data_IF_838625389506
#
_entry.id   IF_838625389506
#
_cell.length_a   1.000
_cell.length_b   1.000
_cell.length_c   1.000
_cell.angle_alpha   90.00
_cell.angle_beta   90.00
_cell.angle_gamma   90.00
#
_symmetry.space_group_name_H-M   'P 1'
#
loop_
_entity.id
_entity.type
_entity.pdbx_description
1 polymer ?
#
# COMPACT_ATOMS: atom_id res chain seq x y z
N UNK A 1 -9.96 -26.69 -11.68
CA UNK A 1 -9.46 -26.08 -10.53
C UNK A 1 -10.03 -24.80 -10.39
N UNK A 2 -10.43 -24.50 -8.85
CA UNK A 2 -10.31 -22.92 -8.60
C UNK A 2 -9.77 -22.32 -8.23
N UNK A 3 -10.21 -20.79 -8.90
CA UNK A 3 -9.35 -19.62 -8.25
C UNK A 3 -9.31 -19.23 -7.33
N UNK A 4 -8.89 -19.57 -6.10
CA UNK A 4 -8.78 -19.48 -4.40
C UNK A 4 -8.87 -17.60 -4.26
N UNK A 5 -7.91 -16.74 -5.04
CA UNK A 5 -8.14 -15.67 -4.82
C UNK A 5 -8.87 -14.76 -5.54
N UNK A 6 -9.65 -15.49 -5.95
CA UNK A 6 -11.33 -15.09 -6.60
C UNK A 6 -12.35 -14.65 -5.56
N UNK A 7 -12.16 -15.63 -4.43
CA UNK A 7 -13.15 -15.77 -3.18
C UNK A 7 -12.75 -14.84 -2.15
N UNK A 8 -14.21 -13.89 -2.44
CA UNK A 8 -14.71 -12.69 -1.93
C UNK A 8 -14.38 -12.84 0.34
N UNK A 9 -14.04 -11.77 0.59
CA UNK A 9 -13.45 -11.51 2.04
C UNK A 9 -14.17 -10.94 2.95
N UNK A 10 -15.27 -9.97 2.07
CA UNK A 10 -15.53 -8.88 2.59
C UNK A 10 -17.18 -9.30 3.00
N UNK A 11 -17.60 -8.14 3.52
CA UNK A 11 -18.86 -8.43 4.41
C UNK A 11 -20.29 -8.51 3.67
N UNK A 12 -20.07 -7.99 1.99
CA UNK A 12 -20.84 -8.35 1.27
C UNK A 12 -20.58 -9.65 0.00
N UNK A 13 -20.29 -10.30 0.64
CA UNK A 13 -19.83 -11.92 0.08
C UNK A 13 -21.27 -12.43 0.46
N UNK A 14 -22.34 -12.09 -0.27
CA UNK A 14 -23.46 -12.95 -0.21
C UNK A 14 -23.78 -14.55 -0.07
N UNK A 15 -22.49 -15.25 -0.50
CA UNK A 15 -22.39 -16.89 -0.45
C UNK A 15 -21.63 -17.10 0.62
N UNK A 16 -20.93 -16.54 1.30
CA UNK A 16 -19.39 -16.66 2.44
C UNK A 16 -19.23 -18.18 2.01
N UNK A 17 -18.43 -18.47 0.96
CA UNK A 17 -18.28 -19.25 0.40
C UNK A 17 -17.15 -19.88 1.18
N UNK A 18 -16.11 -19.30 1.43
CA UNK A 18 -15.58 -19.80 2.48
C UNK A 18 -15.48 -20.53 3.77
N UNK A 19 -16.64 -20.24 4.13
CA UNK A 19 -17.91 -20.66 5.59
C UNK A 19 -17.62 -22.40 4.95
N UNK A 20 -17.62 -23.03 3.51
CA UNK A 20 -17.75 -24.02 3.13
C UNK A 20 -16.41 -24.67 3.33
N UNK A 21 -15.72 -24.07 3.42
CA UNK A 21 -13.96 -24.97 4.24
C UNK A 21 -14.35 -24.99 5.35
N UNK A 22 -14.33 -26.06 5.84
CA UNK A 22 -14.78 -27.05 7.15
C UNK A 22 -12.97 -27.85 7.59
N UNK A 23 -12.67 -27.80 8.91
CA UNK A 23 -11.61 -28.20 9.31
C UNK A 23 -12.66 -29.52 9.40
N UNK A 24 -11.50 -30.97 9.75
CA UNK A 24 -12.10 -32.55 9.85
C UNK A 24 -12.36 -31.88 11.78
N UNK A 25 -12.87 -33.34 11.74
CA UNK A 25 -13.60 -33.70 13.24
C UNK A 25 -12.11 -33.75 14.15
N UNK A 26 -11.60 -32.89 15.24
CA UNK A 26 -10.61 -32.95 15.72
C UNK A 26 -9.80 -32.04 15.61
N UNK A 27 -9.59 -31.01 14.24
CA UNK A 27 -8.80 -30.34 13.55
C UNK A 27 -9.16 -28.78 13.91
N UNK A 28 -8.47 -27.96 13.81
CA UNK A 28 -8.72 -26.65 13.48
C UNK A 28 -8.11 -26.04 12.10
N UNK A 29 -8.77 -24.47 11.49
CA UNK A 29 -7.99 -24.33 10.51
C UNK A 29 -7.23 -23.16 11.06
N UNK A 30 -5.64 -23.06 10.71
CA UNK A 30 -4.69 -22.02 11.28
C UNK A 30 -4.32 -21.27 9.99
N UNK A 31 -4.75 -19.83 10.26
CA UNK A 31 -4.10 -18.87 9.22
C UNK A 31 -3.23 -18.38 9.61
N UNK A 32 -2.00 -18.23 8.75
CA UNK A 32 -1.25 -17.67 8.94
C UNK A 32 -0.80 -16.29 7.79
N UNK A 33 -0.97 -15.29 8.11
CA UNK A 33 -0.55 -14.03 7.01
C UNK A 33 0.34 -13.02 7.45
N UNK A 34 0.95 -12.22 6.12
CA UNK A 34 1.42 -11.59 6.69
C UNK A 34 1.27 -10.03 6.36
N UNK A 35 1.08 -9.75 7.99
CA UNK A 35 0.47 -8.35 7.72
C UNK A 35 1.15 -7.32 6.86
N UNK A 36 0.78 -6.26 5.74
CA UNK A 36 0.89 -5.50 5.43
C UNK A 36 2.45 -5.66 4.50
N UNK A 37 2.67 -7.00 3.92
CA UNK A 37 3.87 -7.40 3.26
C UNK A 37 4.54 -6.72 2.25
N UNK A 38 4.11 -6.19 1.44
CA UNK A 38 4.03 -5.24 0.23
C UNK A 38 4.44 -4.17 0.91
N UNK A 39 3.68 -3.25 1.66
CA UNK A 39 4.60 -2.00 2.42
C UNK A 39 5.76 -2.38 2.96
N UNK A 40 6.01 -3.65 3.64
CA UNK A 40 7.25 -3.81 4.44
C UNK A 40 8.50 -4.16 3.59
N UNK A 41 8.19 -4.96 2.35
CA UNK A 41 9.23 -4.68 1.26
C UNK A 41 9.38 -3.49 0.67
N UNK A 42 8.48 -2.60 0.32
CA UNK A 42 8.85 -1.38 0.16
C UNK A 42 9.35 -0.16 1.13
N UNK A 43 9.40 -0.45 2.63
CA UNK A 43 9.87 0.24 3.59
C UNK A 43 11.23 -0.03 3.55
N UNK A 44 11.29 -1.58 3.23
CA UNK A 44 13.25 -2.23 3.26
C UNK A 44 13.95 -1.77 1.97
N UNK A 45 13.24 -1.61 0.43
CA UNK A 45 14.11 -1.75 -0.62
C UNK A 45 13.98 -0.18 -1.05
N UNK A 46 13.20 0.60 -0.50
CA UNK A 46 13.31 2.03 -0.43
C UNK A 46 14.16 2.80 0.56
N UNK A 47 14.53 1.87 1.72
CA UNK A 47 15.46 2.74 2.65
C UNK A 47 14.45 3.41 3.46
N UNK A 48 13.31 3.71 3.64
CA UNK A 48 12.90 4.87 4.18
C UNK A 48 12.39 4.70 5.70
N UNK A 49 12.67 5.24 6.64
CA UNK A 49 13.23 5.25 7.79
C UNK A 49 12.25 5.73 8.66
N UNK A 50 10.96 6.53 8.40
CA UNK A 50 9.75 7.11 8.38
C UNK A 50 8.92 5.90 8.28
N UNK A 51 8.82 5.62 7.08
CA UNK A 51 8.06 3.95 7.05
C UNK A 51 8.00 2.59 7.67
N UNK A 52 9.79 2.61 7.82
CA UNK A 52 9.61 1.49 8.25
C UNK A 52 9.62 1.55 10.09
N UNK A 53 10.03 2.87 10.50
CA UNK A 53 9.59 3.01 12.02
C UNK A 53 7.86 2.97 12.24
N UNK A 54 6.88 3.63 11.76
CA UNK A 54 5.57 3.61 11.70
C UNK A 54 5.01 2.39 11.68
N UNK A 55 5.79 1.03 10.65
CA UNK A 55 5.60 -0.78 10.61
C UNK A 55 5.34 -0.76 12.39
N UNK A 56 7.20 -0.83 12.21
CA UNK A 56 8.15 -1.48 13.66
C UNK A 56 7.42 -1.10 15.02
N UNK A 57 6.30 0.00 15.37
CA UNK A 57 5.39 0.76 15.99
C UNK A 57 4.30 -0.45 16.29
N UNK A 58 4.19 -0.72 14.93
CA UNK A 58 2.84 -1.86 15.34
C UNK A 58 1.50 -0.77 15.23
N UNK A 59 0.58 -1.45 15.59
CA UNK A 59 -1.01 -0.77 15.04
C UNK A 59 -1.33 -0.59 13.54
N UNK A 60 -2.13 0.11 13.09
CA UNK A 60 -2.94 0.21 11.94
C UNK A 60 -2.41 1.48 11.18
N UNK A 61 -1.20 1.31 10.34
CA UNK A 61 0.29 1.93 9.41
C UNK A 61 -1.11 2.69 8.35
N UNK A 62 -2.48 2.62 8.24
CA UNK A 62 -3.46 3.15 7.36
C UNK A 62 -4.18 4.30 7.97
N UNK A 63 -3.76 4.02 9.70
CA UNK A 63 -4.61 5.11 10.19
C UNK A 63 -3.49 5.96 10.87
N UNK A 64 -2.29 5.39 11.09
CA UNK A 64 -0.79 6.21 10.97
C UNK A 64 -1.15 7.90 9.59
N UNK A 65 -0.96 6.87 8.66
CA UNK A 65 -0.79 7.68 7.48
C UNK A 65 -1.92 8.65 7.15
N UNK A 66 -3.71 8.15 8.03
CA UNK A 66 -4.58 9.13 7.51
C UNK A 66 -4.26 10.29 8.81
N UNK A 67 -3.50 9.84 10.08
CA UNK A 67 -3.85 11.26 10.95
C UNK A 67 -2.20 11.93 10.09
N UNK A 68 -1.50 11.56 9.32
CA UNK A 68 -0.54 12.80 9.05
C UNK A 68 -1.34 13.38 7.74
N UNK A 69 -2.05 12.88 7.44
CA UNK A 69 -2.59 13.21 5.99
C UNK A 69 -4.23 14.10 5.95
N UNK A 70 -4.22 14.10 7.28
CA UNK A 70 -5.93 14.80 7.81
C UNK A 70 -5.66 15.65 8.86
N UNK A 71 -5.61 16.71 8.65
CA UNK A 71 -5.24 17.55 10.18
C UNK A 71 -6.24 17.60 11.41
N UNK A 72 -7.58 17.43 10.68
CA UNK A 72 -8.88 17.33 11.85
C UNK A 72 -8.85 15.70 12.45
N UNK A 73 -7.99 14.79 11.77
CA UNK A 73 -7.72 13.30 12.38
C UNK A 73 -6.43 13.43 13.80
N UNK A 74 -5.42 14.17 12.66
CA UNK A 74 -3.95 14.10 14.24
C UNK A 74 -4.76 14.94 15.37
N UNK A 75 -5.15 16.41 15.03
CA UNK A 75 -6.16 16.80 16.57
C UNK A 75 -7.02 15.98 17.30
N UNK A 76 -8.00 14.70 16.67
CA UNK A 76 -8.74 14.18 17.27
C UNK A 76 -7.51 12.74 18.00
N UNK A 77 -6.46 12.56 17.21
CA UNK A 77 -5.32 11.65 18.14
C UNK A 77 -4.78 12.71 19.00
N UNK A 78 -4.29 13.36 18.91
CA UNK A 78 -3.08 14.53 20.00
C UNK A 78 -4.05 14.89 21.21
N UNK A 79 -5.57 15.06 20.93
CA UNK A 79 -6.60 15.72 21.85
C UNK A 79 -7.15 13.88 23.05
N UNK A 80 -6.49 12.77 22.22
CA UNK A 80 -7.18 11.83 22.79
C UNK A 80 -8.32 10.93 22.77
N UNK A 81 -8.94 11.57 21.80
CA UNK A 81 -10.41 11.22 21.37
C UNK A 81 -10.74 9.95 21.06
N UNK A 82 -9.32 9.70 19.94
CA UNK A 82 -9.37 8.26 19.08
C UNK A 82 -7.74 7.79 19.25
N UNK A 83 -7.83 6.38 19.33
CA UNK A 83 -6.55 6.21 18.87
C UNK A 83 -5.93 5.59 18.04
N UNK A 84 -4.62 5.18 17.55
CA UNK A 84 -4.58 4.81 16.23
C UNK A 84 -5.00 3.82 15.73
N UNK A 85 -4.63 2.67 16.80
CA UNK A 85 -5.01 1.17 16.26
C UNK A 85 -6.30 0.97 17.26
N UNK A 86 -6.77 -0.40 17.35
CA UNK A 86 -7.82 -0.93 18.19
C UNK A 86 -7.29 -0.99 19.39
N UNK A 87 -6.01 -0.35 20.00
CA UNK A 87 -4.77 -0.99 21.12
C UNK A 87 -5.12 -0.36 21.92
N UNK A 88 -6.00 0.79 22.48
CA UNK A 88 -6.81 1.81 23.36
C UNK A 88 -7.35 0.84 24.64
N UNK A 89 -7.71 1.51 25.66
CA UNK A 89 -8.53 0.88 26.55
C UNK A 89 -9.91 0.37 25.82
N UNK A 90 -10.75 -1.01 26.88
CA UNK A 90 -11.93 -1.10 25.84
C UNK A 90 -12.91 0.38 26.00
N UNK A 91 -14.19 0.29 24.87
CA UNK A 91 -14.58 1.43 24.40
C UNK A 91 -13.97 2.36 24.21
N UNK A 92 -12.65 2.57 23.80
CA UNK A 92 -12.16 3.61 22.83
C UNK A 92 -12.54 3.50 21.75
N UNK A 93 -12.40 4.89 21.12
CA UNK A 93 -12.95 4.55 19.91
C UNK A 93 -11.53 4.12 18.64
N UNK A 94 -11.21 4.70 17.57
CA UNK A 94 -10.62 4.29 16.75
C UNK A 94 -10.15 5.22 15.52
N UNK A 95 -9.39 5.65 15.20
CA UNK A 95 -8.92 6.04 13.49
C UNK A 95 -10.11 5.45 12.54
N UNK A 96 -10.17 3.79 12.82
CA UNK A 96 -10.51 2.79 11.96
C UNK A 96 -11.97 2.84 12.26
N UNK A 97 -12.88 3.29 13.37
CA UNK A 97 -14.21 3.38 13.88
C UNK A 97 -14.70 4.89 13.54
N UNK A 98 -13.96 5.97 14.23
CA UNK A 98 -14.50 7.14 13.84
C UNK A 98 -14.19 8.11 12.55
N UNK A 99 -12.73 7.89 11.77
CA UNK A 99 -12.43 8.18 10.42
C UNK A 99 -12.52 7.06 9.70
N UNK A 100 -13.18 5.96 9.47
CA UNK A 100 -12.76 5.05 8.53
C UNK A 100 -12.74 5.67 7.31
N UNK A 101 -13.55 6.89 6.97
CA UNK A 101 -13.20 7.12 5.29
C UNK A 101 -11.95 7.88 4.86
N UNK A 102 -11.28 8.42 6.16
CA UNK A 102 -10.13 9.00 5.75
C UNK A 102 -8.59 7.93 5.42
N UNK A 103 -9.22 7.03 7.03
CA UNK A 103 -8.06 5.63 6.59
C UNK A 103 -8.45 4.91 5.53
N UNK A 104 -9.77 4.79 4.61
CA UNK A 104 -9.47 4.20 3.61
C UNK A 104 -8.80 4.93 2.15
N UNK A 105 -9.02 6.72 2.11
CA UNK A 105 -8.50 7.27 1.73
C UNK A 105 -6.78 6.60 1.54
N UNK A 106 -6.62 7.23 3.24
CA UNK A 106 -4.78 6.39 3.30
C UNK A 106 -4.81 5.44 2.61
N UNK A 107 -5.45 3.95 2.66
CA UNK A 107 -5.05 2.99 2.15
C UNK A 107 -5.33 3.28 0.63
N UNK A 108 -5.85 3.55 0.10
CA UNK A 108 -6.13 3.92 -0.81
C UNK A 108 -4.73 4.45 -1.69
N UNK A 109 -4.56 5.45 -1.21
CA UNK A 109 -3.16 5.95 -1.52
C UNK A 109 -1.97 5.46 -0.75
N UNK A 110 -1.45 4.60 0.15
CA UNK A 110 -0.43 3.55 0.49
C UNK A 110 -0.19 2.26 -0.69
N UNK A 111 -1.32 2.00 -1.36
CA UNK A 111 -1.80 1.45 -2.23
C UNK A 111 -1.43 1.62 -4.04
N UNK A 112 -1.64 3.04 -3.57
CA UNK A 112 -1.80 3.48 -5.41
C UNK A 112 -0.47 4.20 -5.43
N UNK A 113 -0.37 5.74 -4.31
CA UNK A 113 0.91 5.99 -5.10
C UNK A 113 2.28 5.69 -4.34
N UNK A 114 2.26 4.60 -3.92
CA UNK A 114 3.80 3.75 -3.58
C UNK A 114 4.15 2.67 -4.92
N UNK A 115 2.80 2.45 -6.26
CA UNK A 115 2.90 1.85 -6.97
C UNK A 115 2.74 2.97 -8.48
N UNK A 116 2.93 3.72 -8.29
CA UNK A 116 3.20 5.05 -9.02
C UNK A 116 1.91 5.88 -10.22
N UNK A 117 0.32 5.15 -8.99
CA UNK A 117 -0.82 5.72 -9.59
C UNK A 117 -0.41 7.26 -9.40
N UNK A 118 -1.02 8.10 -10.30
CA UNK A 118 -0.77 9.67 -10.53
C UNK A 118 -2.26 10.19 -10.03
N UNK A 119 -2.43 11.44 -9.74
CA UNK A 119 -3.09 12.45 -9.14
C UNK A 119 -4.08 12.17 -9.67
N UNK A 120 -4.76 12.13 -10.74
CA UNK A 120 -5.84 12.26 -11.44
C UNK A 120 -6.59 10.80 -11.46
N UNK A 121 -5.77 9.61 -11.36
CA UNK A 121 -6.36 8.12 -11.31
C UNK A 121 -6.95 8.16 -10.04
N UNK A 122 -6.12 8.86 -9.08
CA UNK A 122 -6.44 8.88 -7.59
C UNK A 122 -7.52 9.64 -7.23
N UNK A 123 -7.31 10.67 -7.57
CA UNK A 123 -8.92 11.46 -7.77
C UNK A 123 -10.01 10.96 -7.84
N UNK A 124 -10.30 10.34 -9.23
CA UNK A 124 -11.12 9.53 -9.67
C UNK A 124 -11.69 7.64 -8.14
N UNK A 125 -10.60 7.53 -8.18
CA UNK A 125 -10.60 6.26 -6.60
C UNK A 125 -11.34 7.06 -5.64
N UNK A 126 -11.18 8.69 -5.25
CA UNK A 126 -11.06 9.34 -4.23
C UNK A 126 -12.47 9.62 -4.09
N UNK A 127 -13.08 10.49 -5.63
CA UNK A 127 -14.05 11.16 -5.70
C UNK A 127 -13.88 12.43 -4.93
N UNK A 128 -12.46 13.02 -5.10
CA UNK A 128 -12.17 14.48 -4.79
C UNK A 128 -11.56 14.96 -6.09
N UNK A 129 -11.40 16.51 -5.96
CA UNK A 129 -10.64 17.34 -6.77
C UNK A 129 -9.18 16.42 -6.83
N UNK A 130 -8.63 16.89 -8.09
CA UNK A 130 -7.44 16.97 -8.69
C UNK A 130 -6.43 17.83 -7.87
N UNK A 131 -6.46 18.85 -7.37
CA UNK A 131 -6.13 19.29 -6.19
C UNK A 131 -6.17 18.88 -5.40
N UNK A 132 -7.09 18.27 -4.69
CA UNK A 132 -7.07 17.35 -3.19
C UNK A 132 -6.01 16.31 -3.18
N UNK A 133 -6.09 15.87 -4.50
CA UNK A 133 -5.35 14.57 -4.95
C UNK A 133 -3.77 14.65 -5.08
N UNK A 134 -3.36 15.39 -5.67
CA UNK A 134 -1.97 16.55 -5.47
C UNK A 134 -1.76 16.86 -4.27
N UNK A 135 -2.48 17.42 -3.56
CA UNK A 135 -2.15 17.57 -2.28
C UNK A 135 -1.98 16.80 -1.08
N UNK A 136 -2.47 15.08 -1.21
CA UNK A 136 -2.57 14.58 -1.00
C UNK A 136 -1.55 13.64 -0.94
N UNK A 137 -0.78 13.84 -2.39
CA UNK A 137 0.08 12.43 -2.56
C UNK A 137 1.40 13.63 -2.16
N UNK A 138 1.19 14.76 -2.27
CA UNK A 138 2.54 15.94 -1.55
C UNK A 138 2.92 15.44 0.04
N UNK A 139 1.60 15.77 0.68
CA UNK A 139 1.72 15.42 2.14
C UNK A 139 2.48 13.43 2.18
N UNK A 140 1.89 12.95 1.64
CA UNK A 140 2.38 11.21 1.48
C UNK A 140 3.36 11.49 1.36
N UNK A 141 4.25 11.96 0.51
CA UNK A 141 5.67 12.15 -0.13
C UNK A 141 6.77 12.91 0.89
N UNK A 142 6.07 13.77 1.75
CA UNK A 142 6.83 14.96 2.72
C UNK A 142 8.22 14.13 3.21
N UNK A 143 7.26 13.16 3.88
CA UNK A 143 8.06 12.57 4.93
C UNK A 143 8.65 10.79 4.55
N UNK A 144 8.22 10.87 3.16
CA UNK A 144 8.96 9.37 2.46
C UNK A 144 9.82 9.86 0.94
N UNK A 145 10.64 10.83 1.20
CA UNK A 145 11.75 11.23 0.12
C UNK A 145 12.78 10.16 -0.37
N UNK A 146 12.62 9.01 0.58
CA UNK A 146 13.65 7.90 0.45
C UNK A 146 13.13 6.79 -1.09
N UNK A 147 11.77 7.45 -0.69
CA UNK A 147 10.65 6.42 -2.05
C UNK A 147 11.20 7.01 -3.27
N UNK A 148 10.80 8.22 -3.23
CA UNK A 148 11.38 8.89 -4.50
C UNK A 148 12.15 8.53 -5.27
N UNK A 149 13.68 8.89 -4.23
CA UNK A 149 15.21 9.06 -4.46
C UNK A 149 15.19 7.10 -5.31
N UNK A 150 14.31 6.13 -4.26
CA UNK A 150 14.90 4.77 -4.74
C UNK A 150 13.89 4.56 -6.13
N UNK A 151 12.77 5.23 -6.33
CA UNK A 151 11.90 4.99 -7.18
C UNK A 151 12.53 5.56 -8.73
N UNK A 152 13.01 6.52 -8.60
CA UNK A 152 14.01 7.48 -9.33
C UNK A 152 15.01 6.72 -10.01
N UNK A 153 15.59 5.84 -8.67
CA UNK A 153 16.94 4.65 -9.21
C UNK A 153 16.62 3.74 -10.13
N UNK A 154 15.96 3.04 -10.10
CA UNK A 154 14.79 2.17 -10.55
C UNK A 154 15.01 2.16 -11.94
N UNK A 155 13.93 3.65 -11.95
CA UNK A 155 13.32 3.62 -13.78
C UNK A 155 14.84 4.05 -14.18
N UNK A 156 15.85 4.63 -13.71
CA UNK A 156 17.26 5.15 -14.26
C UNK A 156 17.57 3.84 -14.25
N UNK A 157 17.75 2.61 -13.71
CA UNK A 157 18.75 1.57 -13.92
C UNK A 157 17.50 0.65 -15.06
N UNK A 158 16.23 0.80 -14.99
CA UNK A 158 15.82 0.37 -16.25
C UNK A 158 15.60 1.29 -17.03
N UNK A 159 16.23 2.12 -17.70
CA UNK A 159 16.33 2.85 -18.56
C UNK A 159 17.66 2.02 -19.41
N UNK A 160 18.80 2.37 -18.31
CA UNK A 160 20.08 1.56 -18.98
C UNK A 160 20.64 0.58 -19.15
N UNK A 161 19.59 -0.36 -18.61
CA UNK A 161 19.12 -2.19 -18.42
C UNK A 161 18.46 -2.90 -19.29
N UNK A 162 17.55 -1.61 -19.57
CA UNK A 162 16.50 -2.73 -20.13
C UNK A 162 15.48 -3.93 -18.93
N UNK A 163 16.03 -3.47 -17.37
CA UNK A 163 15.36 -4.77 -16.41
C UNK A 163 14.68 -3.97 -15.49
N UNK A 164 14.26 -4.59 -14.73
CA UNK A 164 14.01 -4.50 -12.96
C UNK A 164 14.19 -5.23 -12.60
N UNK A 165 14.54 -5.59 -11.06
CA UNK A 165 14.79 -6.24 -10.20
C UNK A 165 13.77 -6.30 -9.02
N UNK A 166 13.79 -7.53 -7.98
CA UNK A 166 12.71 -7.59 -6.65
C UNK A 166 13.66 -7.79 -5.64
N UNK A 167 13.72 -8.29 -4.90
CA UNK A 167 14.73 -8.11 -3.72
C UNK A 167 15.86 -8.87 -3.46
N UNK A 168 14.93 -10.37 -3.64
CA UNK A 168 16.09 -11.54 -3.97
C UNK A 168 17.01 -11.93 -5.31
N UNK A 169 16.73 -10.99 -6.13
CA UNK A 169 17.43 -10.44 -7.81
C UNK A 169 16.84 -11.48 -8.68
N UNK A 170 15.20 -11.58 -8.38
CA UNK A 170 14.84 -12.12 -10.01
C UNK A 170 14.34 -11.26 -10.72
N UNK A 171 14.43 -11.05 -11.95
CA UNK A 171 14.25 -9.76 -13.06
C UNK A 171 13.52 -10.05 -13.63
N UNK A 172 13.31 -9.02 -14.44
CA UNK A 172 11.95 -9.01 -15.57
C UNK A 172 12.54 -7.85 -16.94
N UNK A 173 12.40 -7.87 -18.33
CA UNK A 173 12.52 -7.63 -19.08
C UNK A 173 11.36 -6.25 -19.19
N UNK A 174 11.86 -5.20 -18.95
CA UNK A 174 11.17 -3.63 -19.81
C UNK A 174 10.77 -2.97 -21.23
N UNK A 175 10.49 -4.01 -21.89
CA UNK A 175 10.29 -3.75 -23.47
C UNK A 175 10.44 -2.12 -24.03
N UNK A 176 9.51 -1.42 -22.77
CA UNK A 176 9.34 -0.18 -23.48
C UNK A 176 9.89 1.42 -22.75
N UNK A 177 10.88 0.73 -21.45
CA UNK A 177 10.81 1.65 -20.97
C UNK A 177 12.16 2.69 -21.26
N UNK A 178 12.64 2.35 -22.23
CA UNK A 178 13.53 3.41 -23.38
C UNK A 178 12.63 4.40 -24.41
N UNK A 179 11.69 4.19 -24.55
CA UNK A 179 10.07 5.31 -25.04
C UNK A 179 10.25 6.22 -24.46
N UNK A 180 10.36 7.47 -25.11
CA UNK A 180 10.75 9.09 -24.39
C UNK A 180 9.53 9.72 -25.10
N UNK A 181 8.91 9.40 -26.07
CA UNK A 181 8.09 10.31 -26.39
C UNK A 181 6.35 10.05 -26.30
N UNK A 182 6.18 8.63 -26.23
CA UNK A 182 4.82 8.30 -25.22
C UNK A 182 4.71 8.25 -23.89
N UNK A 183 4.03 9.32 -23.29
CA UNK A 183 4.04 9.00 -22.23
C UNK A 183 3.00 8.04 -21.37
N UNK A 184 2.35 7.65 -21.61
CA UNK A 184 1.28 7.00 -21.30
C UNK A 184 1.96 5.27 -21.09
N UNK A 185 2.90 5.20 -22.19
CA UNK A 185 3.96 4.04 -22.23
C UNK A 185 4.74 3.69 -21.39
N UNK A 186 5.86 5.01 -21.30
CA UNK A 186 6.79 5.18 -20.05
C UNK A 186 5.99 5.56 -18.54
N UNK A 187 4.76 5.94 -18.56
CA UNK A 187 4.23 5.72 -16.97
C UNK A 187 3.50 4.32 -16.64
N UNK A 188 2.97 3.72 -18.14
CA UNK A 188 2.93 2.28 -17.52
C UNK A 188 4.07 1.02 -17.33
N UNK A 189 5.55 1.80 -18.11
CA UNK A 189 6.56 0.93 -17.69
C UNK A 189 7.54 0.76 -16.48
N UNK A 190 7.39 2.81 -16.48
CA UNK A 190 7.68 2.91 -14.79
C UNK A 190 6.98 2.15 -13.99
N UNK A 191 5.56 2.27 -13.65
CA UNK A 191 5.03 1.55 -12.92
C UNK A 191 5.27 0.18 -12.72
N UNK A 192 5.59 -0.10 -14.00
CA UNK A 192 5.28 -2.08 -13.75
C UNK A 192 7.43 -2.48 -13.55
N UNK A 193 7.89 -1.34 -13.20
CA UNK A 193 9.06 -1.91 -12.70
C UNK A 193 9.02 -1.48 -11.49
N UNK A 194 8.42 -0.77 -11.09
CA UNK A 194 8.21 -0.79 -9.30
C UNK A 194 7.66 -1.57 -8.41
N UNK A 195 6.30 -2.04 -9.31
CA UNK A 195 5.35 -3.45 -8.85
C UNK A 195 6.22 -4.02 -8.91
N UNK A 196 6.79 -4.78 -9.52
CA UNK A 196 7.57 -5.79 -9.68
C UNK A 196 8.92 -6.23 -8.89
N UNK A 197 9.67 -4.77 -8.37
CA UNK A 197 10.18 -4.95 -7.34
C UNK A 197 9.66 -5.13 -5.72
N UNK A 198 8.27 -4.76 -5.71
CA UNK A 198 7.63 -4.87 -4.73
C UNK A 198 6.92 -6.36 -4.72
N UNK A 199 6.32 -6.58 -5.47
CA UNK A 199 4.66 -8.03 -5.60
C UNK A 199 5.83 -8.82 -5.61
N UNK A 200 7.12 -8.84 -6.70
CA UNK A 200 8.00 -10.15 -6.67
C UNK A 200 8.55 -10.54 -5.65
N UNK A 201 9.29 -9.11 -4.99
CA UNK A 201 9.80 -9.49 -3.15
C UNK A 201 9.02 -9.96 -2.47
N UNK A 202 7.52 -9.78 -2.24
CA UNK A 202 6.51 -10.12 -1.60
C UNK A 202 6.33 -11.30 -1.45
N UNK A 203 5.98 -12.15 -2.68
CA UNK A 203 5.76 -13.33 -3.47
C UNK A 203 7.41 -14.22 -3.44
N UNK A 204 8.28 -13.48 -2.88
CA UNK A 204 9.56 -14.56 -2.81
C UNK A 204 9.48 -14.72 -1.36
N UNK A 205 9.57 -13.95 -0.35
CA UNK A 205 9.27 -14.16 1.15
C UNK A 205 7.78 -14.89 1.47
N UNK A 206 6.75 -14.74 0.95
CA UNK A 206 5.47 -15.51 1.12
C UNK A 206 5.91 -17.03 0.59
#
# INVERSE_FOLDING_TARGET
>A
KPNLPNLLATPSDRYKLRCAFVARDDNVFLVADYAQLELRVLAHMSKCTSMANKIAKGGDFHSEVAADMFPHVRQAVDAGEVFLGDDGPPGSLSVKSKFGSERGKAKAINFGVAYGKEAQSLSEDLNITRGEAEDLVARWYADKQEILRWKRGLIQYGRTSGRAYSLLGRWRTLPHIGIRDVYWARSRTERAAVNFGVQVGSAQIA
#
